data_IF_153166892625
#
_entry.id   IF_153166892625
#
_cell.length_a   1.000
_cell.length_b   1.000
_cell.length_c   1.000
_cell.angle_alpha   90.00
_cell.angle_beta   90.00
_cell.angle_gamma   90.00
#
_symmetry.space_group_name_H-M   'P 1'
#
loop_
_entity.id
_entity.type
_entity.pdbx_description
1 polymer ?
#
# COMPACT_ATOMS: atom_id res chain seq x y z
N UNK A 1 -13.20 24.24 -29.76
CA UNK A 1 -14.23 23.19 -29.22
C UNK A 1 -13.95 21.39 -30.09
N UNK A 2 -13.32 21.07 -29.64
CA UNK A 2 -13.07 19.58 -30.13
C UNK A 2 -14.03 18.56 -28.95
N UNK A 3 -15.51 18.32 -29.69
CA UNK A 3 -16.49 17.63 -28.90
C UNK A 3 -15.87 16.27 -28.99
N UNK A 4 -14.93 15.65 -28.76
CA UNK A 4 -14.68 14.18 -28.01
C UNK A 4 -15.52 14.34 -26.84
N UNK A 5 -16.61 13.33 -26.67
CA UNK A 5 -17.50 12.89 -25.85
C UNK A 5 -16.92 11.76 -25.54
N UNK A 6 -16.04 11.60 -24.41
CA UNK A 6 -15.35 10.36 -23.99
C UNK A 6 -16.06 9.71 -22.97
N UNK A 7 -16.99 8.71 -23.82
CA UNK A 7 -17.63 8.06 -23.35
C UNK A 7 -17.33 7.01 -22.81
N UNK A 8 -17.78 6.39 -21.45
CA UNK A 8 -17.31 6.77 -20.49
C UNK A 8 -18.19 4.93 -20.40
N UNK A 9 -17.43 3.83 -19.90
CA UNK A 9 -18.29 2.49 -19.91
C UNK A 9 -18.69 2.45 -19.42
N UNK A 10 -19.58 1.46 -18.86
CA UNK A 10 -21.13 2.00 -17.68
C UNK A 10 -21.00 0.40 -16.82
N UNK A 11 -19.88 -0.44 -17.36
CA UNK A 11 -19.65 -1.69 -16.62
C UNK A 11 -17.81 -1.85 -16.33
N UNK A 12 -17.86 -2.14 -15.20
CA UNK A 12 -16.84 -2.33 -14.32
C UNK A 12 -15.37 -3.11 -15.79
N UNK A 13 -15.03 -2.51 -16.89
CA UNK A 13 -13.72 -2.68 -16.99
C UNK A 13 -13.03 -1.57 -16.65
N UNK A 14 -11.96 -2.58 -16.33
CA UNK A 14 -10.41 -2.24 -16.06
C UNK A 14 -10.38 -1.02 -17.21
N UNK A 15 -9.62 0.39 -17.04
CA UNK A 15 -9.29 1.40 -17.59
C UNK A 15 -8.04 1.96 -17.33
N UNK A 16 -7.53 1.61 -18.61
CA UNK A 16 -6.42 2.24 -18.49
C UNK A 16 -6.15 3.67 -19.38
N UNK A 17 -5.63 4.47 -18.70
CA UNK A 17 -5.42 5.98 -19.14
C UNK A 17 -4.11 6.26 -19.69
N UNK A 18 -3.71 5.73 -20.70
CA UNK A 18 -2.14 6.38 -21.06
C UNK A 18 -2.41 7.96 -21.65
N UNK A 19 -1.81 8.93 -21.11
CA UNK A 19 -1.48 10.41 -21.60
C UNK A 19 0.23 10.75 -20.94
N UNK A 20 0.63 11.70 -21.78
CA UNK A 20 1.50 12.38 -22.04
C UNK A 20 1.66 13.34 -20.59
N UNK A 21 2.86 13.76 -20.39
CA UNK A 21 2.51 15.40 -19.65
C UNK A 21 2.07 16.42 -19.89
N UNK A 22 1.17 17.00 -18.80
CA UNK A 22 0.14 17.69 -19.46
C UNK A 22 -1.14 17.99 -20.26
N UNK A 23 -1.42 16.41 -20.22
CA UNK A 23 -2.33 15.85 -21.05
C UNK A 23 -3.81 16.09 -20.18
N UNK A 24 -3.84 16.29 -19.07
CA UNK A 24 -5.01 16.88 -17.66
C UNK A 24 -5.14 15.27 -17.12
N UNK A 25 -4.42 14.31 -17.10
CA UNK A 25 -4.94 12.85 -16.22
C UNK A 25 -5.26 13.27 -14.94
N UNK A 26 -4.81 14.07 -14.10
CA UNK A 26 -5.71 14.12 -12.88
C UNK A 26 -7.06 14.96 -13.38
N UNK A 27 -7.65 15.52 -14.45
CA UNK A 27 -8.66 15.54 -14.78
C UNK A 27 -9.90 14.83 -15.22
N UNK A 28 -9.16 13.60 -16.10
CA UNK A 28 -9.54 12.92 -16.64
C UNK A 28 -10.36 12.02 -15.38
N UNK A 29 -9.45 11.61 -14.39
CA UNK A 29 -9.37 11.12 -12.84
C UNK A 29 -10.60 11.37 -12.33
N UNK A 30 -10.75 13.07 -11.76
CA UNK A 30 -11.57 13.41 -11.22
C UNK A 30 -13.07 13.50 -12.08
N UNK A 31 -13.15 13.85 -13.06
CA UNK A 31 -14.39 13.70 -13.99
C UNK A 31 -15.04 12.35 -13.58
N UNK A 32 -14.33 11.06 -13.60
CA UNK A 32 -15.05 9.89 -14.14
C UNK A 32 -15.19 9.84 -12.76
N UNK A 33 -14.15 10.00 -11.36
CA UNK A 33 -14.87 9.86 -10.19
C UNK A 33 -16.23 10.47 -10.15
N UNK A 34 -16.31 11.72 -10.21
CA UNK A 34 -17.66 12.63 -10.30
C UNK A 34 -19.17 11.91 -10.68
N UNK A 35 -18.32 11.56 -12.25
CA UNK A 35 -19.19 10.67 -12.89
C UNK A 35 -20.04 8.93 -12.30
N UNK A 36 -19.19 8.72 -11.69
CA UNK A 36 -19.02 7.26 -11.21
C UNK A 36 -20.06 7.35 -9.51
N UNK A 37 -20.42 8.93 -9.33
CA UNK A 37 -21.00 8.94 -8.04
C UNK A 37 -22.47 9.45 -8.50
N UNK A 38 -22.45 10.60 -10.11
CA UNK A 38 -23.97 11.22 -10.30
C UNK A 38 -24.62 10.57 -11.35
N UNK A 39 -23.82 9.75 -12.02
CA UNK A 39 -24.50 8.84 -13.07
C UNK A 39 -24.92 7.27 -12.65
N UNK A 40 -23.54 6.45 -12.31
CA UNK A 40 -23.80 5.49 -11.82
C UNK A 40 -24.60 5.00 -10.12
N UNK A 41 -24.43 6.29 -9.87
CA UNK A 41 -24.70 6.53 -8.33
C UNK A 41 -24.09 5.49 -7.40
N UNK A 42 -22.87 5.48 -7.82
CA UNK A 42 -21.98 4.65 -6.69
C UNK A 42 -21.87 5.42 -5.64
N UNK A 43 -21.49 4.82 -4.52
CA UNK A 43 -21.21 5.42 -2.83
C UNK A 43 -19.50 5.93 -2.78
N UNK A 44 -19.52 7.09 -2.40
CA UNK A 44 -18.47 7.75 -2.04
C UNK A 44 -17.44 6.98 -1.11
N UNK A 45 -18.17 6.05 -0.77
CA UNK A 45 -17.02 4.85 0.35
C UNK A 45 -17.31 3.63 -0.33
N UNK A 46 -17.48 3.85 -1.90
CA UNK A 46 -17.28 2.76 -2.25
C UNK A 46 -15.99 2.81 -3.84
N UNK A 47 -15.59 4.14 -3.40
CA UNK A 47 -14.70 4.52 -4.46
C UNK A 47 -13.35 4.76 -3.37
N UNK A 48 -12.25 4.21 -4.01
CA UNK A 48 -11.25 4.30 -3.53
C UNK A 48 -9.83 4.98 -4.84
N UNK A 49 -8.88 6.03 -4.21
CA UNK A 49 -7.88 6.61 -4.98
C UNK A 49 -7.30 6.90 -4.92
N UNK A 50 -6.21 6.27 -5.10
CA UNK A 50 -4.33 6.07 -5.05
C UNK A 50 -4.07 6.85 -5.69
N UNK A 51 -2.65 7.92 -4.61
CA UNK A 51 -1.95 8.73 -5.48
C UNK A 51 0.08 8.35 -4.41
N UNK A 52 0.70 9.14 -5.30
CA UNK A 52 1.82 9.02 -5.05
C UNK A 52 2.14 9.90 -3.79
N UNK A 53 1.40 11.51 -3.99
CA UNK A 53 2.12 12.30 -2.64
C UNK A 53 0.63 12.89 -2.03
N UNK A 54 0.78 13.33 -0.95
CA UNK A 54 -0.23 13.53 0.01
C UNK A 54 -1.33 14.90 -0.40
N UNK A 55 -0.02 16.10 -1.37
CA UNK A 55 -0.36 16.99 -2.10
C UNK A 55 -1.29 16.82 -3.48
N UNK A 56 -1.17 15.49 -4.16
CA UNK A 56 -1.98 15.34 -5.06
C UNK A 56 -3.09 14.29 -4.73
N UNK A 57 -2.92 13.91 -3.52
CA UNK A 57 -4.35 13.38 -2.90
C UNK A 57 -5.23 14.47 -2.72
N UNK A 58 -4.61 15.62 -1.51
CA UNK A 58 -5.29 16.32 -1.27
C UNK A 58 -5.90 17.37 -2.27
N UNK A 59 -4.77 17.48 -3.53
CA UNK A 59 -5.52 18.99 -4.56
C UNK A 59 -6.55 17.74 -5.59
N UNK A 60 -6.69 16.20 -5.46
CA UNK A 60 -7.68 15.05 -6.20
C UNK A 60 -9.07 15.56 -5.63
N UNK A 61 -8.93 15.28 -3.84
CA UNK A 61 -9.92 15.62 -3.15
C UNK A 61 -10.78 17.20 -3.01
N UNK A 62 -10.14 17.88 -3.49
CA UNK A 62 -10.43 19.34 -3.42
C UNK A 62 -11.11 19.21 -5.00
N UNK A 63 -10.65 19.06 -6.06
CA UNK A 63 -11.17 19.11 -7.52
C UNK A 63 -12.67 18.24 -7.17
N UNK A 64 -12.53 17.22 -6.68
CA UNK A 64 -13.94 16.25 -6.77
C UNK A 64 -15.15 16.86 -5.93
N UNK A 65 -14.69 17.77 -4.49
CA UNK A 65 -15.41 18.38 -3.68
C UNK A 65 -16.16 19.55 -4.63
N UNK A 66 -14.94 20.34 -4.96
CA UNK A 66 -15.65 21.31 -6.49
C UNK A 66 -16.71 20.95 -7.24
N UNK A 67 -16.88 19.80 -8.14
CA UNK A 67 -17.32 18.93 -8.57
C UNK A 67 -19.27 18.19 -8.16
N UNK A 68 -18.70 18.01 -7.09
CA UNK A 68 -19.92 17.46 -6.84
C UNK A 68 -20.71 18.09 -5.51
N UNK A 69 -20.48 19.62 -5.08
CA UNK A 69 -21.08 20.63 -4.29
C UNK A 69 -20.56 20.09 -2.99
N UNK A 70 -20.35 19.13 -2.61
CA UNK A 70 -20.41 18.87 -1.07
C UNK A 70 -18.77 18.75 -0.70
N UNK A 71 -18.70 18.49 0.99
CA UNK A 71 -17.51 17.90 1.55
C UNK A 71 -17.77 16.80 1.73
N UNK A 72 -16.50 16.11 0.77
CA UNK A 72 -16.97 14.04 0.29
C UNK A 72 -15.92 13.80 1.40
N UNK A 73 -16.69 13.95 2.87
CA UNK A 73 -15.97 13.71 4.11
C UNK A 73 -16.43 11.85 3.86
N UNK A 74 -15.15 11.16 3.96
CA UNK A 74 -15.67 9.71 4.01
C UNK A 74 -14.57 9.29 2.98
N UNK A 75 -14.81 9.22 2.11
CA UNK A 75 -13.96 9.15 0.37
C UNK A 75 -12.64 8.71 1.25
N UNK A 76 -12.05 6.98 0.16
CA UNK A 76 -11.17 6.84 0.25
C UNK A 76 -9.89 7.16 -0.36
N UNK A 77 -10.07 8.61 -0.56
CA UNK A 77 -8.83 9.23 -1.36
C UNK A 77 -7.51 9.23 -0.65
N UNK A 78 -6.21 9.09 -0.86
CA UNK A 78 -4.89 9.48 -0.17
C UNK A 78 -3.62 8.73 -1.02
N UNK A 79 -2.74 8.66 -0.25
CA UNK A 79 -1.58 7.89 -0.68
C UNK A 79 -1.80 5.87 -0.42
N UNK A 80 -0.97 5.51 -0.93
CA UNK A 80 -0.86 4.24 -0.24
C UNK A 80 -0.66 3.76 0.96
N UNK A 81 0.39 4.50 1.84
CA UNK A 81 0.40 4.18 3.05
C UNK A 81 -0.61 4.66 4.13
N UNK A 82 -1.13 5.97 3.60
CA UNK A 82 -2.26 7.02 4.43
C UNK A 82 -3.46 5.78 4.58
N UNK A 83 -3.94 5.10 3.23
CA UNK A 83 -4.87 4.26 3.50
C UNK A 83 -4.68 2.64 3.62
N UNK A 84 -3.28 2.54 3.65
CA UNK A 84 -3.24 1.48 4.64
C UNK A 84 -3.32 1.22 5.81
N UNK A 85 -2.55 2.46 6.34
CA UNK A 85 -2.58 2.66 7.69
C UNK A 85 -4.59 3.03 8.16
N UNK A 86 -5.34 3.49 7.63
CA UNK A 86 -6.68 4.05 7.89
C UNK A 86 -7.56 2.12 8.03
N UNK A 87 -7.20 1.47 6.65
CA UNK A 87 -7.51 0.00 6.51
C UNK A 87 -7.25 -1.00 7.59
N UNK A 88 -5.78 -0.37 7.98
CA UNK A 88 -5.40 -1.63 9.17
C UNK A 88 -6.34 -1.38 10.53
N UNK A 89 -5.88 0.01 10.98
CA UNK A 89 -6.74 0.51 11.89
C UNK A 89 -8.53 0.03 12.42
N UNK A 90 -8.94 0.04 10.47
CA UNK A 90 -10.69 -0.61 10.74
C UNK A 90 -10.42 -1.79 10.66
N UNK A 91 -9.95 -2.52 10.52
CA UNK A 91 -9.90 -4.30 10.60
C UNK A 91 -8.37 -4.26 11.06
N UNK A 92 -7.90 -4.70 12.16
CA UNK A 92 -7.06 -4.47 13.03
C UNK A 92 -7.19 -6.05 13.69
N UNK A 93 -8.34 -6.24 13.81
CA UNK A 93 -8.71 -7.57 14.19
C UNK A 93 -8.78 -9.12 13.15
N UNK A 94 -9.21 -8.46 12.80
CA UNK A 94 -8.55 -9.08 10.68
C UNK A 94 -7.32 -9.73 10.75
N UNK A 95 -6.35 -8.45 10.80
CA UNK A 95 -5.17 -8.24 10.36
C UNK A 95 -4.11 -9.07 11.87
N UNK A 96 -5.40 -9.43 12.92
CA UNK A 96 -4.40 -9.80 14.15
C UNK A 96 -3.53 -9.08 14.66
N UNK A 97 -3.91 -7.39 14.62
CA UNK A 97 -3.06 -6.42 15.30
C UNK A 97 -3.64 -5.94 16.32
N UNK A 98 -3.15 -5.20 17.05
CA UNK A 98 -3.44 -4.52 18.39
C UNK A 98 -4.05 -3.14 17.50
N UNK A 99 -5.53 -2.83 18.75
CA UNK A 99 -6.03 -1.59 18.25
C UNK A 99 -4.82 -0.23 18.04
N UNK A 100 -4.08 -0.30 19.16
CA UNK A 100 -3.38 0.61 18.92
C UNK A 100 -1.46 0.33 18.70
N UNK A 101 -1.40 -0.60 17.60
CA UNK A 101 -0.28 -0.96 16.73
C UNK A 101 0.53 0.31 16.34
N UNK A 102 1.86 0.60 16.58
CA UNK A 102 2.52 2.18 15.81
C UNK A 102 3.36 1.46 15.05
N UNK A 103 3.07 2.54 13.69
CA UNK A 103 3.95 2.50 12.72
C UNK A 103 5.42 2.84 13.21
N UNK A 104 6.28 1.92 12.76
CA UNK A 104 8.11 2.22 12.93
C UNK A 104 8.52 3.42 11.79
N UNK A 105 8.96 4.30 12.21
CA UNK A 105 9.68 5.37 11.24
C UNK A 105 10.85 5.01 10.65
N UNK A 106 11.67 5.23 9.79
CA UNK A 106 12.89 4.90 9.22
C UNK A 106 13.78 5.41 10.80
N UNK A 107 13.71 6.52 11.45
CA UNK A 107 14.62 6.55 12.65
C UNK A 107 14.84 5.77 13.58
N UNK A 108 13.67 5.25 14.14
CA UNK A 108 13.39 4.36 15.14
C UNK A 108 13.23 3.16 14.84
N UNK A 109 13.46 2.50 13.28
CA UNK A 109 13.67 1.17 12.59
C UNK A 109 15.40 1.42 12.75
N UNK A 110 16.03 2.39 12.40
CA UNK A 110 17.57 2.45 12.85
C UNK A 110 18.22 2.04 13.74
N UNK A 111 17.33 2.94 15.20
CA UNK A 111 17.31 3.15 16.47
C UNK A 111 17.23 1.73 17.13
N UNK A 112 16.45 0.74 16.48
CA UNK A 112 16.07 -0.58 16.69
C UNK A 112 17.10 -1.34 16.49
N UNK A 113 17.58 -1.29 14.62
CA UNK A 113 18.56 -2.11 14.68
C UNK A 113 19.65 -2.43 15.40
N UNK A 114 20.10 -0.57 15.43
CA UNK A 114 21.23 -0.40 16.63
C UNK A 114 21.52 -1.40 17.92
N UNK A 115 20.03 -1.27 18.74
CA UNK A 115 20.17 -2.30 19.93
C UNK A 115 20.29 -3.61 19.26
N UNK A 116 19.70 -4.18 18.57
CA UNK A 116 19.65 -5.28 18.00
C UNK A 116 21.17 -5.86 17.49
N UNK A 117 21.85 -5.14 16.89
CA UNK A 117 23.21 -5.64 16.72
C UNK A 117 23.90 -5.75 18.03
N UNK A 118 24.09 -4.85 18.51
CA UNK A 118 24.69 -4.82 19.70
C UNK A 118 24.36 -5.74 20.40
N UNK A 119 23.15 -5.79 20.81
CA UNK A 119 22.55 -7.38 22.22
C UNK A 119 22.96 -8.57 21.43
N UNK A 120 23.40 -8.86 19.82
CA UNK A 120 23.43 -10.02 19.62
C UNK A 120 25.16 -9.73 19.20
N UNK A 121 25.86 -9.16 20.02
CA UNK A 121 27.44 -9.01 19.78
C UNK A 121 28.10 -9.13 18.61
N UNK A 122 27.48 -8.84 17.56
CA UNK A 122 27.98 -8.06 16.20
C UNK A 122 28.62 -6.68 16.38
N UNK A 123 29.99 -6.61 15.65
CA UNK A 123 30.66 -5.48 15.32
C UNK A 123 29.79 -4.42 14.36
N UNK A 124 29.76 -3.43 14.80
CA UNK A 124 28.74 -2.00 13.91
C UNK A 124 29.77 -1.96 12.86
N UNK A 125 30.84 -2.16 13.28
CA UNK A 125 31.38 -1.48 11.76
C UNK A 125 31.68 -2.78 10.66
N UNK A 126 31.14 -4.10 11.23
CA UNK A 126 31.22 -5.36 9.81
C UNK A 126 29.82 -5.29 10.09
N UNK A 127 28.87 -4.65 10.75
CA UNK A 127 27.38 -5.09 10.46
C UNK A 127 26.89 -3.27 10.57
N UNK A 128 26.83 -2.70 9.86
CA UNK A 128 26.46 -1.60 9.81
C UNK A 128 24.87 -1.33 10.26
N UNK A 129 24.08 -0.89 10.90
CA UNK A 129 22.40 -1.10 11.21
C UNK A 129 21.90 -0.29 9.87
N UNK A 130 22.64 0.62 9.20
CA UNK A 130 21.81 1.22 7.75
C UNK A 130 22.08 0.19 6.83
N UNK A 131 22.86 -0.67 6.79
CA UNK A 131 23.02 -1.47 5.81
C UNK A 131 21.65 -3.08 6.17
N UNK A 132 21.85 -3.12 7.53
CA UNK A 132 20.90 -4.25 8.11
C UNK A 132 19.31 -3.52 7.94
N UNK A 133 19.14 -2.14 7.43
CA UNK A 133 17.87 -1.43 7.33
C UNK A 133 16.88 -2.10 5.77
N UNK A 134 18.37 -1.42 4.95
CA UNK A 134 18.32 -1.29 3.41
C UNK A 134 18.12 -3.28 2.90
N UNK A 135 18.95 -4.13 3.54
CA UNK A 135 18.68 -5.35 3.27
C UNK A 135 17.23 -6.07 3.37
N UNK A 136 16.71 -5.63 5.18
CA UNK A 136 15.55 -5.87 5.58
C UNK A 136 14.53 -5.50 4.61
N UNK A 137 14.73 -3.73 4.03
CA UNK A 137 13.22 -3.43 3.27
C UNK A 137 13.26 -4.22 2.11
N UNK A 138 14.48 -4.05 1.34
CA UNK A 138 14.91 -4.91 0.45
C UNK A 138 13.97 -6.34 0.45
N UNK A 139 14.17 -7.14 1.29
CA UNK A 139 13.87 -8.80 1.75
C UNK A 139 11.56 -8.28 1.47
N UNK A 140 11.40 -7.22 2.46
CA UNK A 140 10.37 -7.38 2.78
C UNK A 140 9.23 -6.55 1.49
N UNK A 141 9.88 -5.61 0.84
CA UNK A 141 9.42 -4.89 -0.23
C UNK A 141 9.17 -6.46 -1.49
N UNK A 142 10.04 -7.68 -1.53
CA UNK A 142 10.04 -8.37 -2.45
C UNK A 142 8.81 -9.58 -1.52
N UNK A 143 8.21 -9.47 0.02
CA UNK A 143 7.40 -10.20 0.29
C UNK A 143 8.36 -11.50 1.30
N UNK A 144 9.39 -11.64 1.35
CA UNK A 144 10.30 -12.49 1.73
C UNK A 144 10.33 -11.99 3.17
N UNK A 145 10.16 -13.38 4.38
CA UNK A 145 9.54 -13.02 5.49
C UNK A 145 11.15 -14.03 6.09
N UNK A 146 12.01 -13.60 7.44
CA UNK A 146 13.02 -14.29 7.51
C UNK A 146 13.48 -15.83 7.36
N UNK A 147 11.74 -16.48 7.35
CA UNK A 147 11.75 -17.76 7.27
C UNK A 147 11.39 -18.35 5.49
N UNK A 148 11.74 -17.18 4.88
CA UNK A 148 11.10 -17.34 3.69
C UNK A 148 13.12 -17.47 2.85
N UNK A 149 13.59 -16.52 3.31
CA UNK A 149 14.92 -16.45 3.36
C UNK A 149 15.95 -17.86 3.11
N UNK A 150 16.53 -18.09 2.07
CA UNK A 150 17.13 -19.23 2.09
C UNK A 150 18.63 -18.73 1.67
N UNK A 151 19.38 -19.25 2.74
CA UNK A 151 21.31 -18.91 2.75
C UNK A 151 22.42 -19.41 1.75
N UNK A 152 21.32 -20.59 1.18
CA UNK A 152 22.63 -21.33 0.27
C UNK A 152 24.22 -21.55 0.74
N UNK A 153 24.45 -21.55 1.89
CA UNK A 153 25.54 -21.91 2.75
C UNK A 153 26.56 -20.27 2.86
N UNK A 154 26.03 -19.06 2.37
CA UNK A 154 26.76 -18.41 2.34
C UNK A 154 26.59 -17.36 3.80
N UNK A 155 27.72 -17.43 4.53
CA UNK A 155 27.95 -17.16 5.99
C UNK A 155 27.22 -15.57 6.37
N UNK A 156 27.77 -14.62 5.72
CA UNK A 156 27.07 -13.22 4.98
C UNK A 156 25.29 -13.24 5.61
N UNK A 157 24.69 -13.83 4.38
CA UNK A 157 23.35 -14.06 4.10
C UNK A 157 22.69 -14.50 5.34
N UNK A 158 23.39 -15.87 5.78
CA UNK A 158 23.16 -16.07 7.36
C UNK A 158 23.00 -15.44 8.40
N UNK A 159 24.01 -14.36 8.40
CA UNK A 159 24.03 -13.04 9.54
C UNK A 159 22.68 -12.14 9.28
N UNK A 160 22.65 -11.68 8.49
CA UNK A 160 21.27 -10.77 7.85
C UNK A 160 20.03 -11.56 8.04
N UNK A 161 20.45 -12.56 7.70
CA UNK A 161 18.63 -13.43 7.95
C UNK A 161 18.94 -13.34 9.50
N UNK A 162 19.77 -13.71 10.53
CA UNK A 162 19.61 -13.79 12.05
C UNK A 162 18.94 -12.53 12.60
N UNK A 163 19.76 -11.35 11.76
CA UNK A 163 19.63 -10.06 12.60
C UNK A 163 17.85 -9.43 11.81
N UNK A 164 17.78 -10.19 10.49
CA UNK A 164 16.03 -9.78 10.60
C UNK A 164 14.91 -10.41 11.26
N UNK A 165 15.61 -11.76 11.35
CA UNK A 165 14.27 -12.92 12.42
C UNK A 165 14.53 -11.89 13.76
N UNK A 166 15.72 -11.37 14.32
CA UNK A 166 15.82 -10.85 15.52
C UNK A 166 14.53 -9.52 16.30
N UNK A 167 15.03 -8.77 14.32
CA UNK A 167 14.10 -7.62 14.14
C UNK A 167 12.84 -7.78 14.52
N UNK A 168 11.97 -8.80 13.28
CA UNK A 168 10.56 -9.34 13.51
C UNK A 168 10.48 -9.53 14.60
N UNK A 169 10.99 -10.59 15.56
CA UNK A 169 10.59 -10.72 16.56
C UNK A 169 10.19 -9.68 17.97
N UNK A 170 11.52 -9.12 17.22
CA UNK A 170 11.69 -7.23 18.56
C UNK A 170 10.12 -6.43 17.79
N UNK A 171 10.02 -6.50 16.43
CA UNK A 171 8.65 -6.09 16.58
C UNK A 171 7.28 -6.66 16.85
N UNK A 172 7.05 -7.82 16.55
CA UNK A 172 5.98 -8.36 17.00
C UNK A 172 5.83 -8.39 18.70
N UNK A 173 6.64 -8.57 19.10
CA UNK A 173 6.78 -8.14 20.86
C UNK A 173 6.23 -7.30 21.17
N UNK A 174 6.50 -6.31 20.52
CA UNK A 174 6.27 -4.85 20.57
C UNK A 174 5.27 -4.01 20.02
N UNK A 175 4.58 -5.08 19.36
CA UNK A 175 2.92 -4.78 18.07
C UNK A 175 3.71 -3.18 17.67
N UNK A 176 4.95 -3.37 17.04
CA UNK A 176 5.43 -2.22 16.32
C UNK A 176 5.34 -2.73 14.56
N UNK A 177 5.08 -1.70 13.72
CA UNK A 177 4.87 -2.04 12.34
C UNK A 177 5.54 -1.38 11.29
N UNK A 178 6.47 -1.76 9.99
CA UNK A 178 6.96 -0.71 9.50
C UNK A 178 6.21 -0.63 7.95
N UNK A 179 5.97 0.55 7.33
CA UNK A 179 5.97 0.62 6.01
C UNK A 179 5.28 -0.55 5.52
N UNK A 180 6.80 -1.39 5.13
CA UNK A 180 6.62 -2.25 4.30
C UNK A 180 5.79 -3.48 4.46
N UNK A 181 5.43 -3.45 6.34
CA UNK A 181 4.99 -4.85 7.03
C UNK A 181 3.17 -4.55 6.81
N UNK A 182 3.27 -3.12 6.57
CA UNK A 182 1.74 -2.82 6.43
C UNK A 182 1.43 -3.56 4.55
N UNK A 183 1.97 -3.32 4.20
CA UNK A 183 1.43 -3.58 2.67
C UNK A 183 1.06 -4.92 2.33
N UNK A 184 2.02 -5.44 2.95
CA UNK A 184 2.07 -7.27 2.90
C UNK A 184 0.94 -7.61 3.81
N UNK A 185 0.44 -7.12 5.33
CA UNK A 185 -0.69 -7.56 5.75
C UNK A 185 -1.93 -7.52 4.87
N UNK A 186 -1.79 -6.69 4.14
CA UNK A 186 -3.00 -6.33 2.82
C UNK A 186 -2.70 -8.05 1.71
N UNK A 187 -1.67 -8.39 1.60
CA UNK A 187 -1.48 -8.83 0.49
C UNK A 187 -1.32 -10.49 1.21
N UNK A 188 -1.38 -10.72 2.39
CA UNK A 188 -1.31 -12.01 2.90
C UNK A 188 -2.28 -11.92 3.86
N UNK A 189 -2.65 -11.31 4.65
CA UNK A 189 -3.74 -11.88 5.55
C UNK A 189 -5.23 -11.93 4.54
N UNK A 190 -5.83 -12.83 4.83
CA UNK A 190 -7.20 -13.31 3.73
C UNK A 190 -7.98 -12.50 4.26
N UNK A 191 -7.95 -11.41 4.42
CA UNK A 191 -9.03 -10.28 4.29
C UNK A 191 -9.78 -10.08 2.57
N UNK A 192 -8.96 -10.91 1.72
CA UNK A 192 -9.51 -11.28 0.65
C UNK A 192 -10.44 -12.13 0.84
N UNK A 193 -10.76 -13.14 2.06
CA UNK A 193 -11.65 -13.85 2.16
C UNK A 193 -13.07 -12.89 2.63
N UNK A 194 -13.24 -12.62 3.22
CA UNK A 194 -14.58 -12.05 4.26
C UNK A 194 -14.38 -10.61 3.68
N UNK A 195 -13.39 -9.25 3.31
CA UNK A 195 -13.84 -8.75 2.45
C UNK A 195 -14.28 -9.27 0.88
N UNK A 196 -14.92 -8.94 0.22
CA UNK A 196 -15.36 -9.76 -0.99
C UNK A 196 -14.76 -9.12 -2.04
N UNK A 197 -12.83 -9.81 -1.80
CA UNK A 197 -11.56 -9.51 -2.67
C UNK A 197 -11.77 -10.58 -3.79
N UNK A 198 -12.59 -11.25 -4.07
CA UNK A 198 -12.47 -12.09 -5.37
C UNK A 198 -11.54 -11.61 -6.61
N UNK A 199 -10.67 -12.10 -6.95
CA UNK A 199 -9.79 -12.41 -7.84
C UNK A 199 -8.74 -11.48 -7.91
N UNK A 200 -7.94 -11.22 -6.94
CA UNK A 200 -6.95 -10.91 -6.77
C UNK A 200 -5.89 -11.09 -5.81
N UNK A 201 -4.89 -12.13 -6.17
CA UNK A 201 -4.05 -13.06 -5.18
C UNK A 201 -3.22 -14.11 -6.12
N UNK A 202 -3.51 -14.36 -7.35
CA UNK A 202 -2.86 -15.24 -8.00
C UNK A 202 -1.27 -15.10 -8.32
N UNK A 203 -0.26 -14.96 -7.19
CA UNK A 203 1.09 -15.05 -7.44
C UNK A 203 1.93 -13.56 -7.34
N UNK A 204 1.30 -12.52 -7.64
CA UNK A 204 2.65 -11.48 -7.82
C UNK A 204 3.53 -10.98 -6.32
N UNK A 205 4.39 -10.82 -6.68
CA UNK A 205 5.58 -10.53 -5.60
C UNK A 205 5.29 -8.48 -4.92
N UNK A 206 5.67 -8.59 -4.26
CA UNK A 206 5.37 -7.32 -3.17
C UNK A 206 6.31 -6.28 -3.93
N UNK A 207 7.19 -6.31 -4.78
CA UNK A 207 8.34 -5.22 -5.44
C UNK A 207 7.73 -4.37 -6.68
N UNK A 208 6.49 -5.40 -7.14
CA UNK A 208 5.64 -4.72 -7.70
C UNK A 208 4.69 -3.46 -7.08
N UNK A 209 4.80 -3.80 -5.92
CA UNK A 209 4.06 -2.89 -5.09
C UNK A 209 5.23 -1.36 -4.87
N UNK A 210 5.77 -1.40 -4.49
CA UNK A 210 7.17 -0.65 -4.09
C UNK A 210 7.91 0.32 -5.12
N UNK A 211 7.97 -0.55 -6.32
CA UNK A 211 8.99 0.14 -7.18
C UNK A 211 7.45 0.37 -8.41
N UNK A 212 7.66 0.85 -9.51
CA UNK A 212 6.94 2.13 -10.09
C UNK A 212 5.77 1.29 -11.48
N UNK A 213 5.67 -0.02 -10.98
CA UNK A 213 5.08 -0.83 -11.83
C UNK A 213 4.47 -1.91 -10.78
N UNK A 214 3.41 -1.18 -10.64
CA UNK A 214 1.85 -2.02 -9.81
C UNK A 214 1.10 -2.03 -11.21
N UNK A 215 0.49 -2.84 -11.54
CA UNK A 215 -0.56 -3.13 -12.51
C UNK A 215 -1.67 -2.25 -11.73
N UNK A 216 -2.21 -1.29 -12.61
CA UNK A 216 -2.88 -0.06 -12.57
C UNK A 216 -4.19 -0.09 -12.62
N UNK A 217 -4.35 -2.20 -11.74
CA UNK A 217 -6.43 -1.79 -12.20
C UNK A 217 -6.64 -3.05 -11.54
N UNK A 218 -7.41 -3.52 -10.05
CA UNK A 218 -7.64 -3.83 -8.93
C UNK A 218 -9.64 -3.83 -9.35
N UNK A 219 -10.29 -4.46 -9.97
CA UNK A 219 -11.97 -4.78 -10.68
C UNK A 219 -11.97 -5.91 -9.29
N UNK A 220 -13.15 -6.07 -8.74
CA UNK A 220 -13.62 -6.90 -7.68
C UNK A 220 -15.07 -7.15 -7.72
N UNK A 221 -15.75 -8.38 -8.31
CA UNK A 221 -17.28 -8.79 -7.81
C UNK A 221 -17.72 -9.60 -7.03
N UNK A 222 -18.62 -9.04 -6.59
CA UNK A 222 -19.14 -9.11 -5.19
C UNK A 222 -20.17 -8.12 -4.83
N UNK A 223 -21.03 -8.40 -3.53
CA UNK A 223 -22.23 -7.34 -3.38
C UNK A 223 -21.91 -5.91 -2.62
N UNK A 224 -20.60 -5.76 -2.04
CA UNK A 224 -20.29 -4.86 -1.51
C UNK A 224 -18.31 -4.34 -2.48
N UNK A 225 -18.86 -3.73 -3.55
CA UNK A 225 -17.75 -3.73 -4.73
C UNK A 225 -16.98 -2.37 -4.59
N UNK A 226 -15.70 -2.38 -4.35
CA UNK A 226 -14.87 -1.16 -4.20
C UNK A 226 -14.14 -0.83 -5.52
N UNK A 227 -14.23 0.07 -5.98
CA UNK A 227 -13.46 0.57 -7.26
C UNK A 227 -12.14 1.15 -6.77
N UNK A 228 -11.22 0.92 -7.09
CA UNK A 228 -9.61 1.13 -6.73
C UNK A 228 -9.40 2.12 -8.07
N UNK A 229 -9.39 3.23 -8.35
CA UNK A 229 -8.47 3.90 -9.55
C UNK A 229 -7.20 4.61 -8.77
N UNK A 230 -6.77 4.35 -9.94
CA UNK A 230 -4.29 4.54 -9.37
C UNK A 230 -4.12 5.68 -10.40
N UNK A 231 -3.95 7.06 -9.63
CA UNK A 231 -3.28 8.00 -10.52
C UNK A 231 -1.82 8.25 -10.26
N UNK A 232 -1.66 8.21 -11.37
CA UNK A 232 0.38 8.17 -11.58
C UNK A 232 0.48 9.93 -11.76
#
# INVERSE_FOLDING_TARGET
MTNSAKRWPRHAATFWLLAGAGSGKTRVLVHRIAWLMSVENCSPYSIMTVTFTNKAAAEMRHRIGQLMGTSQGGMWVGTFHGLAHRLLRAHHMDANLPQDFQILDSEDQLRLLKRLIKAMNLDEKQWPPRQAMWYINSQKDEGLRPHHIQSYGNPVEQTWQKVYQAYQEACDRAAWWTSPSCCYVLTSCGLTSRISFSTIANGLPISWWTNSRIPTTFSMRGSDCWQAILAK
#
